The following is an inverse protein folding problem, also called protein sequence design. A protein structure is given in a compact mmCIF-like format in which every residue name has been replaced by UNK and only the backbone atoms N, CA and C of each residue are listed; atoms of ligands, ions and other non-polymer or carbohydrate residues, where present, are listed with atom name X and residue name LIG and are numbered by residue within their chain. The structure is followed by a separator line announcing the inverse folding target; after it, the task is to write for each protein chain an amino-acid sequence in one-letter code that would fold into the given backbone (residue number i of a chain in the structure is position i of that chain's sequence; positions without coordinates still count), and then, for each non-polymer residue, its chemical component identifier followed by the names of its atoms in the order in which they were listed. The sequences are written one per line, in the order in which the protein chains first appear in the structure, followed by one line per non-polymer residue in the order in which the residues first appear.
data_IF_929112136049
#
_entry.id   IF_929112136049
#
_cell.length_a   1.000
_cell.length_b   1.000
_cell.length_c   1.000
_cell.angle_alpha   90.00
_cell.angle_beta   90.00
_cell.angle_gamma   90.00
#
_symmetry.space_group_name_H-M   'P 1'
#
loop_
_entity.id
_entity.type
_entity.pdbx_description
1 polymer ?
#
# COMPACT_ATOMS: atom_id res chain seq x y z
N UNK A 1 7.96 -1.81 10.39
CA UNK A 1 8.93 -1.71 11.70
C UNK A 1 10.32 -2.19 11.78
N UNK A 2 10.93 -3.57 11.73
CA UNK A 2 12.28 -3.90 11.04
C UNK A 2 13.07 -3.26 10.02
N UNK A 3 12.59 -3.06 9.05
CA UNK A 3 13.47 -1.91 7.92
C UNK A 3 14.11 -0.90 8.27
N UNK A 4 13.63 -0.43 9.55
CA UNK A 4 13.90 1.09 10.06
C UNK A 4 15.37 0.80 11.12
N UNK A 5 14.94 0.32 11.90
CA UNK A 5 15.90 -0.52 13.25
C UNK A 5 17.06 -1.06 12.05
N UNK A 6 16.95 -1.82 10.80
CA UNK A 6 17.80 -2.52 10.31
C UNK A 6 18.74 -1.04 9.87
N UNK A 7 18.04 0.05 8.79
CA UNK A 7 18.79 0.90 8.25
C UNK A 7 19.28 1.99 9.10
N UNK A 8 18.87 2.35 10.25
CA UNK A 8 19.53 3.11 11.41
C UNK A 8 20.56 2.20 11.83
N UNK A 9 21.13 1.02 11.88
CA UNK A 9 21.72 0.08 12.28
C UNK A 9 22.83 0.38 11.13
N UNK A 10 22.58 0.74 9.80
CA UNK A 10 23.47 0.17 8.38
C UNK A 10 23.81 2.09 8.30
N UNK A 11 23.74 2.57 8.46
CA UNK A 11 23.59 3.96 8.07
C UNK A 11 23.14 4.25 6.56
N UNK A 12 22.03 3.42 6.13
CA UNK A 12 21.07 3.36 5.11
C UNK A 12 19.83 4.65 4.72
N UNK A 13 20.59 5.29 3.98
CA UNK A 13 19.27 6.62 3.90
C UNK A 13 18.00 5.74 3.19
N UNK A 14 16.74 5.73 3.73
CA UNK A 14 15.97 5.20 3.42
C UNK A 14 15.04 6.10 2.43
N UNK A 15 14.93 5.70 1.28
CA UNK A 15 14.42 6.68 0.08
C UNK A 15 12.37 6.41 0.33
N UNK A 16 11.82 7.26 0.97
CA UNK A 16 10.48 7.24 1.36
C UNK A 16 9.40 7.42 0.08
N UNK A 17 10.27 8.02 -0.90
CA UNK A 17 9.06 8.30 -2.44
C UNK A 17 8.82 7.24 -2.75
N UNK A 18 9.21 5.45 -2.77
CA UNK A 18 8.88 4.41 -2.43
C UNK A 18 7.44 4.31 -2.14
N UNK A 19 7.38 4.80 -1.01
CA UNK A 19 5.99 4.91 0.32
C UNK A 19 4.85 6.17 -0.68
N UNK A 20 5.11 6.75 -1.33
CA UNK A 20 4.62 7.97 -2.12
C UNK A 20 3.70 7.63 -3.07
N UNK A 21 4.26 6.49 -3.71
CA UNK A 21 4.02 5.97 -5.02
C UNK A 21 4.52 6.28 -6.12
N UNK A 22 5.87 6.28 -6.56
CA UNK A 22 6.43 6.36 -7.40
C UNK A 22 6.68 4.70 -7.96
N UNK A 23 5.74 4.79 -8.86
CA UNK A 23 6.12 2.53 -9.60
C UNK A 23 7.43 2.51 -10.22
N UNK A 24 8.45 2.15 -9.32
CA UNK A 24 9.65 1.61 -9.98
C UNK A 24 9.57 0.38 -9.64
N UNK A 25 10.59 -0.30 -10.87
CA UNK A 25 10.71 -1.61 -11.33
C UNK A 25 11.06 -2.07 -9.61
N UNK A 26 10.65 -3.16 -8.74
CA UNK A 26 11.23 -3.96 -7.72
C UNK A 26 12.22 -5.12 -8.25
N UNK A 27 13.43 -4.81 -7.51
CA UNK A 27 14.05 -6.71 -7.78
C UNK A 27 13.50 -7.45 -7.07
N UNK A 28 12.45 -7.40 -6.37
CA UNK A 28 11.98 -8.02 -5.26
C UNK A 28 10.69 -8.62 -5.53
N UNK A 29 9.76 -7.88 -6.17
CA UNK A 29 8.34 -8.08 -6.85
C UNK A 29 8.61 -8.09 -8.29
N UNK A 30 8.21 -9.35 -9.12
CA UNK A 30 7.99 -9.41 -10.17
C UNK A 30 6.83 -8.90 -10.60
N UNK A 31 6.88 -7.94 -11.80
CA UNK A 31 5.85 -6.81 -12.37
C UNK A 31 5.00 -6.21 -11.83
N UNK A 32 5.91 -5.38 -10.88
CA UNK A 32 5.52 -4.34 -9.72
C UNK A 32 5.03 -3.14 -10.17
N UNK A 33 4.75 -2.53 -11.33
CA UNK A 33 4.80 -1.45 -11.75
C UNK A 33 3.52 -1.64 -12.25
N UNK A 34 3.28 -3.12 -12.95
CA UNK A 34 1.56 -3.39 -13.37
C UNK A 34 0.97 -3.89 -12.61
N UNK A 35 0.82 -4.16 -11.27
CA UNK A 35 0.39 -4.45 -10.24
C UNK A 35 0.03 -3.25 -9.38
N UNK A 36 0.97 -2.32 -9.38
CA UNK A 36 0.74 -0.74 -8.94
C UNK A 36 -0.62 -0.55 -9.47
N UNK A 37 -0.45 -0.34 -10.95
CA UNK A 37 -1.48 0.41 -11.70
C UNK A 37 -2.67 -0.27 -11.87
N UNK A 38 -2.66 -1.55 -11.57
CA UNK A 38 -3.98 -2.44 -11.36
C UNK A 38 -4.63 -1.99 -9.88
N UNK A 39 -3.73 -1.50 -8.92
CA UNK A 39 -4.38 -1.55 -7.66
C UNK A 39 -4.67 0.28 -7.67
N UNK A 40 -4.37 1.20 -8.55
CA UNK A 40 -4.38 2.78 -8.57
C UNK A 40 -5.96 2.52 -9.24
N UNK A 41 -5.82 2.16 -10.54
CA UNK A 41 -7.15 1.69 -11.43
C UNK A 41 -8.12 1.26 -10.62
N UNK A 42 -8.04 0.42 -9.64
CA UNK A 42 -9.06 -0.45 -9.15
C UNK A 42 -9.47 0.72 -8.27
N UNK A 43 -9.04 1.10 -7.49
CA UNK A 43 -9.33 1.95 -5.94
C UNK A 43 -9.74 3.55 -6.44
N UNK A 44 -8.85 4.30 -7.85
CA UNK A 44 -8.72 5.50 -7.47
C UNK A 44 -9.82 5.85 -9.43
N UNK A 45 -9.09 5.23 -10.22
CA UNK A 45 -9.68 5.35 -11.33
C UNK A 45 -9.80 4.00 -12.28
N UNK A 46 -11.20 3.74 -12.21
CA UNK A 46 -12.20 2.47 -13.02
C UNK A 46 -11.94 2.83 -14.65
N UNK A 47 -12.12 4.04 -14.73
CA UNK A 47 -11.81 4.15 -16.39
C UNK A 47 -10.39 3.50 -16.94
N UNK A 48 -9.01 3.31 -16.64
CA UNK A 48 -8.32 3.02 -16.69
C UNK A 48 -8.02 1.43 -16.46
N UNK A 49 -9.15 0.64 -15.53
CA UNK A 49 -8.98 -0.64 -15.24
C UNK A 49 -8.65 -1.42 -16.28
N UNK A 50 -9.34 -1.20 -17.36
CA UNK A 50 -9.23 -1.94 -19.07
C UNK A 50 -7.81 -2.20 -19.13
N UNK A 51 -7.18 -1.37 -19.23
CA UNK A 51 -6.01 -0.71 -19.76
C UNK A 51 -4.56 -1.89 -18.60
N UNK A 52 -5.13 -1.72 -17.64
CA UNK A 52 -4.28 -2.02 -16.47
C UNK A 52 -4.23 -3.82 -16.44
N UNK A 53 -5.41 -4.27 -16.84
CA UNK A 53 -5.40 -5.94 -16.84
C UNK A 53 -5.09 -6.35 -17.68
N UNK A 54 -5.05 -5.24 -18.98
CA UNK A 54 -4.04 -6.00 -20.24
C UNK A 54 -2.73 -5.99 -20.26
N UNK A 55 -2.21 -4.76 -19.67
CA UNK A 55 -0.88 -5.26 -19.37
C UNK A 55 -0.30 -5.95 -18.09
N UNK A 56 -1.46 -6.53 -17.36
CA UNK A 56 -1.10 -7.20 -16.34
C UNK A 56 -1.03 -8.27 -16.97
N UNK A 57 -2.07 -8.96 -17.71
CA UNK A 57 -1.88 -10.28 -18.56
C UNK A 57 -0.66 -10.17 -19.43
N UNK A 58 -0.38 -9.47 -20.42
CA UNK A 58 0.88 -9.00 -21.04
C UNK A 58 2.32 -9.53 -20.46
N UNK A 59 2.29 -9.25 -18.97
CA UNK A 59 3.38 -9.10 -18.61
C UNK A 59 3.20 -11.19 -17.48
N UNK A 60 2.56 -11.22 -17.39
CA UNK A 60 1.71 -12.54 -16.77
C UNK A 60 1.15 -13.74 -17.17
N UNK A 61 0.04 -13.76 -17.21
CA UNK A 61 -1.02 -14.20 -17.36
C UNK A 61 -2.58 -14.01 -16.92
N UNK A 62 -3.41 -15.02 -17.60
CA UNK A 62 -5.31 -14.10 -16.80
C UNK A 62 -4.80 -15.05 -15.70
N UNK A 63 -4.61 -15.83 -15.45
CA UNK A 63 -5.00 -16.11 -13.86
C UNK A 63 -3.72 -15.30 -12.68
N UNK A 64 -2.86 -15.48 -13.28
CA UNK A 64 -1.96 -14.08 -11.91
C UNK A 64 -2.81 -12.69 -12.07
N UNK A 65 -3.54 -12.27 -12.96
CA UNK A 65 -4.14 -11.08 -13.38
C UNK A 65 -5.48 -11.21 -12.25
N UNK A 66 -6.47 -11.97 -12.33
CA UNK A 66 -7.25 -12.72 -11.89
C UNK A 66 -7.27 -12.49 -10.18
N UNK A 67 -6.12 -13.51 -9.56
CA UNK A 67 -5.47 -13.34 -8.48
C UNK A 67 -4.92 -12.21 -7.69
N UNK A 68 -4.24 -11.43 -8.79
CA UNK A 68 -3.92 -10.04 -8.22
C UNK A 68 -5.59 -8.96 -7.77
N UNK A 69 -6.51 -9.36 -8.46
CA UNK A 69 -7.85 -8.96 -8.85
C UNK A 69 -8.51 -9.19 -7.49
N UNK A 70 -8.26 -10.08 -7.33
CA UNK A 70 -9.16 -11.01 -6.06
C UNK A 70 -8.41 -10.38 -4.61
N UNK A 71 -7.05 -10.03 -4.57
CA UNK A 71 -5.99 -9.61 -3.77
C UNK A 71 -6.54 -8.31 -3.30
N UNK A 72 -6.95 -7.16 -4.64
CA UNK A 72 -7.31 -5.87 -4.17
C UNK A 72 -8.67 -5.91 -4.26
N UNK A 73 -9.79 -6.72 -4.56
CA UNK A 73 -10.85 -6.90 -3.90
C UNK A 73 -11.26 -7.48 -2.56
N UNK A 74 -10.53 -7.95 -1.61
CA UNK A 74 -10.45 -8.85 -0.56
C UNK A 74 -9.93 -7.53 0.35
N UNK A 75 -8.59 -7.01 0.32
CA UNK A 75 -8.25 -5.76 1.05
C UNK A 75 -9.12 -4.29 0.73
N UNK A 76 -9.84 -4.56 -0.14
CA UNK A 76 -10.75 -3.44 -0.31
C UNK A 76 -12.24 -3.24 0.25
N UNK A 77 -12.39 -4.79 0.55
CA UNK A 77 -13.56 -4.52 1.69
C UNK A 77 -13.40 -4.94 2.75
N UNK A 78 -12.33 -4.83 3.35
CA UNK A 78 -11.59 -5.17 4.86
C UNK A 78 -11.57 -3.24 4.82
N UNK A 79 -11.11 -2.64 3.73
CA UNK A 79 -10.45 -1.17 4.04
C UNK A 79 -12.42 -0.60 4.65
N UNK A 80 -12.99 -1.17 3.94
CA UNK A 80 -14.38 -0.32 4.02
C UNK A 80 -14.69 -0.73 5.19
N UNK A 81 -15.38 -1.91 5.51
CA UNK A 81 -15.45 -2.72 7.04
C UNK A 81 -14.50 -2.21 7.96
N UNK A 82 -13.54 -1.54 8.13
CA UNK A 82 -12.33 -1.10 9.21
C UNK A 82 -12.70 0.54 9.43
N UNK A 83 -13.21 1.21 7.92
CA UNK A 83 -13.59 2.37 7.72
C UNK A 83 -14.88 2.67 8.98
N UNK A 84 -15.99 1.40 8.06
CA UNK A 84 -17.24 1.40 8.20
C UNK A 84 -17.61 1.31 10.66
N UNK A 85 -16.42 0.43 10.55
CA UNK A 85 -16.62 0.38 12.09
C UNK A 85 -15.60 0.93 12.93
N UNK A 86 -14.53 1.65 12.51
CA UNK A 86 -13.67 1.95 13.52
C UNK A 86 -12.69 1.61 13.96
N UNK A 87 -12.28 0.06 13.55
CA UNK A 87 -11.67 -0.78 13.60
C UNK A 87 -10.36 -0.11 14.06
N UNK A 88 -9.92 -0.47 15.83
CA UNK A 88 -8.64 0.29 16.07
C UNK A 88 -7.67 -0.45 15.46
N UNK A 89 -5.92 0.32 15.28
CA UNK A 89 -4.84 -1.00 15.88
C UNK A 89 -4.97 -1.43 17.20
N UNK A 90 -4.44 -2.24 17.48
CA UNK A 90 -3.31 -2.58 18.76
C UNK A 90 -2.35 -1.79 19.40
N UNK A 91 -2.82 -1.35 20.47
CA UNK A 91 -1.86 -0.43 21.13
C UNK A 91 -0.29 -0.30 20.79
N UNK A 92 0.06 -1.70 20.89
CA UNK A 92 1.74 -2.05 20.92
C UNK A 92 1.98 -1.41 19.30
N UNK A 93 1.04 -2.09 18.37
CA UNK A 93 0.56 -1.50 17.54
C UNK A 93 1.03 0.20 16.95
N UNK A 94 0.08 0.91 17.71
CA UNK A 94 -0.14 2.31 18.08
C UNK A 94 1.54 2.97 18.31
N UNK A 95 2.21 2.74 19.32
CA UNK A 95 3.41 2.65 19.92
C UNK A 95 4.62 2.67 18.82
N UNK A 96 4.61 2.06 17.93
CA UNK A 96 5.23 1.32 17.28
C UNK A 96 5.44 2.29 16.01
N UNK A 97 4.24 3.00 15.82
CA UNK A 97 3.84 3.45 15.13
C UNK A 97 3.93 5.39 15.25
N UNK A 98 3.94 5.74 16.81
CA UNK A 98 3.98 6.77 16.69
C UNK A 98 4.72 7.94 16.07
N UNK A 99 5.65 7.74 16.28
CA UNK A 99 7.51 9.02 15.79
C UNK A 99 7.02 8.76 14.06
N UNK A 100 6.36 8.36 13.61
CA UNK A 100 5.86 8.52 11.84
C UNK A 100 4.61 9.31 11.68
N UNK A 101 3.81 9.45 12.70
CA UNK A 101 2.66 10.39 12.86
C UNK A 101 2.46 11.81 12.65
N UNK A 102 3.60 12.25 13.25
CA UNK A 102 3.60 13.70 13.54
C UNK A 102 4.18 14.21 11.80
N UNK A 103 5.19 13.72 11.42
CA UNK A 103 6.17 13.59 9.88
C UNK A 103 4.77 13.46 9.03
N UNK A 104 3.77 12.38 8.83
CA UNK A 104 2.76 12.09 7.89
C UNK A 104 1.82 13.41 8.58
N UNK A 105 2.13 14.44 9.16
CA UNK A 105 0.23 15.44 10.03
C UNK A 105 -0.53 14.44 10.50
N UNK A 106 -0.77 13.28 10.57
CA UNK A 106 -1.84 12.36 11.15
C UNK A 106 -2.33 13.09 12.84
N UNK A 107 -1.41 13.58 13.38
CA UNK A 107 -1.95 14.11 14.82
C UNK A 107 -2.74 15.19 14.32
N UNK A 108 -2.72 15.79 13.00
CA UNK A 108 -3.86 17.04 13.21
C UNK A 108 -5.51 16.82 12.96
N UNK A 109 -5.31 15.42 12.60
CA UNK A 109 -7.23 14.61 12.45
C UNK A 109 -7.81 14.61 13.81
N UNK A 110 -8.83 14.96 14.19
CA UNK A 110 -10.02 14.61 15.20
C UNK A 110 -9.72 13.53 16.01
N UNK A 111 -9.69 12.28 15.20
CA UNK A 111 -9.39 11.27 15.77
C UNK A 111 -8.09 10.60 16.71
N UNK A 112 -7.39 11.04 16.06
CA UNK A 112 -5.81 10.92 16.84
C UNK A 112 -5.97 11.86 18.03
N UNK A 113 -7.11 12.30 18.93
CA UNK A 113 -6.98 12.81 20.09
C UNK A 113 -7.87 12.61 21.20
N UNK A 114 -8.55 10.79 20.81
CA UNK A 114 -9.13 10.45 21.01
C UNK A 114 -8.15 8.81 21.49
#
# INVERSE_FOLDING_TARGET
MMLRASSAANDLELDLGVVRGDPQNSDAIQCAPQLTALVDASVNDLESLPEARAALVEATDEATMLDAAAVVANFEMMTRIADGTGTRHPEDRLESMSDMFGPMGLTEFVSARM
#
